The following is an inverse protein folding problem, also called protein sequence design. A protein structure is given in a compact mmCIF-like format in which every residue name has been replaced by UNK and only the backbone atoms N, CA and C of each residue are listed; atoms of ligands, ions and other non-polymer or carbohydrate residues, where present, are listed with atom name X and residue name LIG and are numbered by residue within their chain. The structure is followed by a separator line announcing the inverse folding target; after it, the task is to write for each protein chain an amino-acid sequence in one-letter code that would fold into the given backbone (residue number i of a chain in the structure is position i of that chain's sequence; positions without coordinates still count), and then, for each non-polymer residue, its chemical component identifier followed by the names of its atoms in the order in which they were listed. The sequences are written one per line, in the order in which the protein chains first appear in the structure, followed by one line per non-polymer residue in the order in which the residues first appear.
data_IF_963865680589
#
_entry.id   IF_963865680589
#
_cell.length_a   1.000
_cell.length_b   1.000
_cell.length_c   1.000
_cell.angle_alpha   90.00
_cell.angle_beta   90.00
_cell.angle_gamma   90.00
#
_symmetry.space_group_name_H-M   'P 1'
#
loop_
_entity.id
_entity.type
_entity.pdbx_description
1 polymer ?
#
# COMPACT_ATOMS: atom_id res chain seq x y z
N UNK A 1 0.05 -5.64 -27.72
CA UNK A 1 0.49 -5.59 -26.11
C UNK A 1 0.75 -6.95 -25.42
N UNK A 2 2.17 -7.38 -25.00
CA UNK A 2 2.04 -8.56 -23.83
C UNK A 2 1.27 -8.44 -23.08
N UNK A 3 0.22 -9.51 -22.77
CA UNK A 3 -0.35 -9.49 -21.38
C UNK A 3 -0.20 -9.38 -20.39
N UNK A 4 0.52 -8.19 -19.16
CA UNK A 4 1.07 -8.07 -17.88
C UNK A 4 0.60 -9.23 -17.12
N UNK A 5 1.06 -10.57 -16.67
CA UNK A 5 0.61 -11.64 -15.41
C UNK A 5 1.04 -10.03 -13.76
N UNK A 6 -0.38 -10.01 -13.79
CA UNK A 6 -0.50 -9.51 -12.61
C UNK A 6 -1.46 -10.11 -11.32
N UNK A 7 -1.44 -9.59 -9.90
CA UNK A 7 -1.94 -10.53 -9.25
C UNK A 7 -2.06 -9.14 -7.79
N UNK A 8 -3.26 -8.50 -7.74
CA UNK A 8 -3.74 -7.56 -6.53
C UNK A 8 -2.90 -7.97 -5.61
N UNK A 9 -2.06 -6.23 -4.94
CA UNK A 9 -1.40 -6.53 -3.99
C UNK A 9 -0.08 -6.52 -4.65
N UNK A 10 0.80 -6.94 -5.91
CA UNK A 10 1.73 -6.45 -6.42
C UNK A 10 2.02 -4.95 -6.98
N UNK A 11 3.46 -4.64 -7.27
CA UNK A 11 3.86 -3.47 -7.24
C UNK A 11 4.70 -3.79 -8.35
N UNK A 12 4.66 -2.64 -9.07
CA UNK A 12 5.96 -2.47 -10.11
C UNK A 12 7.04 -1.12 -9.94
N UNK A 13 8.03 -1.33 -10.26
CA UNK A 13 9.53 -0.09 -10.16
C UNK A 13 9.27 0.49 -11.09
N UNK A 14 9.06 2.31 -11.32
CA UNK A 14 9.10 2.77 -12.18
C UNK A 14 10.28 3.69 -12.69
N UNK A 15 10.55 3.44 -13.42
CA UNK A 15 11.87 4.91 -13.64
C UNK A 15 11.13 6.20 -13.47
N UNK A 16 11.51 7.12 -12.75
CA UNK A 16 11.26 8.53 -12.71
C UNK A 16 12.33 9.48 -13.33
N UNK A 17 13.46 8.74 -13.90
CA UNK A 17 14.12 9.88 -14.25
C UNK A 17 14.41 9.32 -15.65
N UNK A 18 15.25 10.33 -16.53
CA UNK A 18 15.95 9.96 -18.10
C UNK A 18 17.00 8.90 -17.68
N UNK A 19 16.71 7.76 -18.00
CA UNK A 19 18.16 6.89 -17.87
C UNK A 19 18.99 7.46 -18.74
N UNK A 20 19.30 7.93 -19.92
CA UNK A 20 20.04 8.51 -20.97
C UNK A 20 20.57 9.52 -20.45
N UNK A 21 20.23 10.39 -19.29
CA UNK A 21 20.90 11.46 -18.67
C UNK A 21 22.25 11.15 -17.52
N UNK A 22 23.60 10.96 -17.73
CA UNK A 22 24.54 10.58 -17.12
C UNK A 22 24.57 11.27 -15.53
N UNK A 23 23.93 12.50 -15.21
CA UNK A 23 24.05 13.26 -14.28
C UNK A 23 23.00 12.11 -13.15
N UNK A 24 21.83 11.44 -13.81
CA UNK A 24 20.91 10.60 -13.06
C UNK A 24 21.83 9.82 -12.54
N UNK A 25 22.75 9.17 -12.96
CA UNK A 25 23.43 8.05 -12.31
C UNK A 25 24.40 8.12 -11.10
N UNK A 26 24.34 9.19 -11.22
CA UNK A 26 25.19 9.65 -9.42
C UNK A 26 23.98 9.80 -8.19
N UNK A 27 22.86 9.47 -8.80
CA UNK A 27 21.65 9.29 -7.85
C UNK A 27 20.59 8.14 -8.04
N UNK A 28 21.69 6.80 -7.35
CA UNK A 28 20.68 5.28 -8.63
C UNK A 28 19.83 5.20 -8.07
N UNK A 29 19.69 5.54 -6.15
CA UNK A 29 18.21 5.82 -5.66
C UNK A 29 16.83 6.28 -5.80
N UNK A 30 17.59 7.52 -6.55
CA UNK A 30 16.30 8.44 -7.28
C UNK A 30 15.94 7.91 -8.54
N UNK A 31 16.62 7.27 -9.46
CA UNK A 31 16.00 6.58 -10.57
C UNK A 31 14.59 5.76 -10.37
N UNK A 32 14.67 4.95 -9.62
CA UNK A 32 13.18 4.02 -9.29
C UNK A 32 12.87 4.42 -8.24
N UNK A 33 11.62 4.19 -8.53
CA UNK A 33 9.71 4.12 -7.54
C UNK A 33 9.13 3.06 -7.68
N UNK A 34 8.70 2.67 -6.61
CA UNK A 34 7.96 1.66 -6.59
C UNK A 34 6.77 1.82 -6.77
N UNK A 35 5.69 1.60 -6.91
CA UNK A 35 4.49 1.78 -6.81
C UNK A 35 3.51 0.51 -6.65
N UNK A 36 2.65 0.61 -5.95
CA UNK A 36 1.00 -0.53 -5.91
C UNK A 36 0.43 -0.57 -7.62
N UNK A 37 0.06 -1.35 -8.20
CA UNK A 37 -0.75 -1.09 -9.46
C UNK A 37 -2.04 -1.29 -8.52
N UNK A 38 -2.61 -0.55 -9.69
CA UNK A 38 -4.25 -0.54 -8.61
C UNK A 38 -4.85 -1.60 -9.72
N UNK A 39 -4.82 -0.96 -11.21
CA UNK A 39 -5.66 -1.97 -11.66
C UNK A 39 -5.38 -1.86 -12.96
N UNK A 40 -5.13 -3.14 -13.70
CA UNK A 40 -4.67 -3.55 -15.13
C UNK A 40 -5.76 -3.91 -15.61
N UNK A 41 -6.74 -3.06 -16.79
CA UNK A 41 -7.33 -3.45 -17.91
C UNK A 41 -6.93 -3.16 -19.51
N UNK A 42 -5.91 -3.85 -19.97
CA UNK A 42 -5.10 -3.38 -20.79
C UNK A 42 -4.47 -1.98 -20.82
N UNK A 43 -4.19 -1.24 -19.89
CA UNK A 43 -3.40 -0.48 -19.77
C UNK A 43 -3.32 -1.00 -17.84
N UNK A 44 -1.91 0.04 -17.32
CA UNK A 44 -1.44 -0.28 -16.37
C UNK A 44 -2.02 0.92 -15.21
N UNK A 45 -2.64 1.08 -14.34
CA UNK A 45 -3.10 2.38 -13.64
C UNK A 45 -2.20 2.39 -12.01
N UNK A 46 -1.71 3.04 -12.05
CA UNK A 46 -1.33 3.24 -10.42
C UNK A 46 -1.60 4.98 -10.23
N UNK A 47 -1.98 4.82 -9.05
CA UNK A 47 -2.34 6.38 -8.08
C UNK A 47 -0.42 6.00 -7.30
N UNK A 48 -0.41 7.82 -7.24
CA UNK A 48 0.92 8.61 -6.71
C UNK A 48 0.32 9.29 -5.64
N UNK A 49 0.86 9.44 -4.26
CA UNK A 49 0.02 10.17 -2.99
C UNK A 49 0.87 11.34 -3.67
N UNK A 50 0.34 12.78 -3.88
CA UNK A 50 1.22 13.78 -3.46
C UNK A 50 1.18 14.65 -2.47
N UNK A 51 2.61 14.33 -2.13
CA UNK A 51 3.08 15.11 -0.60
C UNK A 51 3.55 16.79 -1.04
N UNK A 52 3.11 17.13 -0.20
CA UNK A 52 3.41 18.74 -0.17
C UNK A 52 4.98 19.03 -0.19
N UNK A 53 5.29 18.05 0.23
CA UNK A 53 7.09 18.12 0.75
C UNK A 53 8.05 17.68 -0.63
N UNK A 54 6.91 17.18 -1.36
CA UNK A 54 7.47 16.45 -3.06
C UNK A 54 8.66 15.77 -3.40
N UNK A 55 8.38 14.72 -2.71
CA UNK A 55 9.56 13.70 -3.75
C UNK A 55 9.89 13.66 -4.54
N UNK A 56 11.15 12.71 -5.22
CA UNK A 56 11.18 12.78 -6.42
C UNK A 56 10.12 11.73 -7.52
N UNK A 57 9.26 10.91 -6.87
CA UNK A 57 8.32 10.02 -7.27
C UNK A 57 6.47 11.28 -7.67
N UNK A 58 6.42 12.16 -6.48
CA UNK A 58 5.73 12.90 -6.71
C UNK A 58 5.63 13.88 -7.83
N UNK A 59 7.09 14.70 -7.93
CA UNK A 59 7.62 15.23 -8.59
C UNK A 59 7.49 14.57 -10.19
N UNK A 60 7.75 14.06 -10.00
CA UNK A 60 7.60 13.04 -11.46
C UNK A 60 6.43 12.83 -12.00
N UNK A 61 5.38 12.21 -10.87
CA UNK A 61 3.48 12.41 -11.53
C UNK A 61 3.03 13.81 -11.72
N UNK A 62 3.89 14.77 -11.22
CA UNK A 62 3.09 16.02 -11.70
C UNK A 62 3.34 16.23 -12.93
N UNK A 63 4.90 15.98 -13.37
CA UNK A 63 5.80 16.36 -14.69
C UNK A 63 5.41 15.23 -15.51
N UNK A 64 4.63 14.50 -15.38
CA UNK A 64 3.86 13.46 -16.63
C UNK A 64 3.26 13.98 -17.84
N UNK A 65 3.50 14.05 -18.42
CA UNK A 65 2.65 14.57 -20.07
C UNK A 65 2.24 13.20 -20.73
N UNK A 66 0.59 13.66 -21.16
CA UNK A 66 0.37 12.63 -22.28
C UNK A 66 0.95 12.54 -23.34
N UNK A 67 0.94 10.65 -23.48
CA UNK A 67 2.15 10.32 -24.61
C UNK A 67 3.45 10.14 -24.49
N UNK A 68 3.98 10.28 -23.22
CA UNK A 68 5.49 10.47 -22.75
C UNK A 68 5.42 8.37 -22.75
N UNK A 69 6.75 8.45 -22.78
CA UNK A 69 7.02 6.98 -22.44
C UNK A 69 7.60 6.88 -21.06
N UNK A 70 6.70 5.67 -20.29
CA UNK A 70 7.01 5.62 -19.11
C UNK A 70 7.73 4.00 -19.05
N UNK A 71 8.94 3.94 -18.51
CA UNK A 71 9.51 2.16 -18.50
C UNK A 71 9.42 1.91 -16.81
N UNK A 72 8.72 1.01 -16.55
CA UNK A 72 8.45 -0.12 -15.41
C UNK A 72 9.14 -1.44 -15.63
N UNK A 73 8.96 -1.87 -14.71
CA UNK A 73 9.34 -3.19 -14.69
C UNK A 73 8.11 -4.18 -14.46
N UNK A 74 8.12 -5.58 -14.30
CA UNK A 74 7.40 -7.06 -14.21
C UNK A 74 6.47 -6.12 -13.16
N UNK A 75 5.41 -6.82 -12.60
CA UNK A 75 4.87 -6.91 -11.97
C UNK A 75 5.88 -7.77 -10.60
N UNK A 76 5.85 -7.56 -9.26
CA UNK A 76 6.17 -8.33 -8.53
C UNK A 76 5.81 -8.12 -7.11
N UNK A 77 6.71 -9.08 -6.34
CA UNK A 77 6.03 -8.97 -4.73
C UNK A 77 5.19 -10.14 -4.30
N UNK A 78 5.15 -10.57 -2.81
CA UNK A 78 4.57 -11.31 -2.52
C UNK A 78 3.42 -10.67 -1.46
N UNK A 79 2.96 -9.76 -1.15
CA UNK A 79 2.49 -9.42 -0.72
C UNK A 79 0.74 -8.76 -0.95
N UNK A 80 0.10 -10.28 -1.66
CA UNK A 80 -0.85 -10.36 -3.01
C UNK A 80 -2.01 -11.10 -1.55
N UNK A 81 -2.82 -11.62 -1.97
CA UNK A 81 -4.18 -11.93 -1.16
C UNK A 81 -3.71 -13.75 -0.81
N UNK A 82 -4.07 -13.90 0.11
CA UNK A 82 -4.49 -15.42 0.33
C UNK A 82 -5.61 -16.27 0.22
N UNK A 83 -6.18 -17.38 -0.75
CA UNK A 83 -7.20 -17.79 -1.26
C UNK A 83 -7.88 -18.62 -0.21
N UNK A 84 -7.38 -19.08 0.71
CA UNK A 84 -7.59 -20.17 1.79
C UNK A 84 -8.48 -19.01 3.16
N UNK A 85 -8.08 -17.95 2.78
CA UNK A 85 -8.69 -17.16 4.76
C UNK A 85 -10.21 -16.98 4.36
N UNK A 86 -10.87 -17.34 5.66
CA UNK A 86 -12.35 -17.48 6.14
C UNK A 86 -12.41 -15.76 6.16
N UNK A 87 -11.57 -14.89 6.14
CA UNK A 87 -12.25 -13.32 6.09
C UNK A 87 -10.63 -12.49 6.20
N UNK A 88 -10.53 -11.90 5.41
CA UNK A 88 -9.55 -10.57 5.53
C UNK A 88 -9.39 -9.45 6.48
N UNK A 89 -8.07 -9.20 6.63
CA UNK A 89 -8.29 -7.54 7.59
C UNK A 89 -7.34 -6.83 6.82
N UNK A 90 -7.38 -5.61 6.81
CA UNK A 90 -6.77 -4.66 6.16
C UNK A 90 -6.69 -3.87 6.97
N UNK A 91 -5.76 -3.39 7.73
CA UNK A 91 -4.66 -2.23 8.72
C UNK A 91 -3.54 -1.75 7.98
N UNK A 92 -3.79 0.22 8.03
CA UNK A 92 -2.74 0.42 7.06
C UNK A 92 -2.79 2.21 6.88
N UNK A 93 -2.04 2.84 6.28
CA UNK A 93 -2.37 4.03 5.79
C UNK A 93 -2.54 4.38 4.68
N UNK A 94 -3.22 6.04 4.47
CA UNK A 94 -2.84 6.19 2.96
C UNK A 94 -2.30 5.61 2.08
N UNK A 95 -0.80 5.26 1.86
CA UNK A 95 0.18 4.48 1.05
C UNK A 95 -0.23 3.45 0.92
N UNK A 96 -1.15 2.87 1.65
CA UNK A 96 -1.56 1.15 1.68
C UNK A 96 -2.69 1.07 0.34
N UNK A 97 -3.57 2.13 0.71
CA UNK A 97 -4.88 2.22 -0.04
C UNK A 97 -4.94 1.52 -0.81
N UNK A 98 -4.06 1.72 -2.34
CA UNK A 98 -3.79 1.42 -3.74
C UNK A 98 -3.87 -0.45 -3.42
N UNK A 99 -2.42 -0.84 -2.86
CA UNK A 99 -2.48 -2.14 -2.58
C UNK A 99 -3.72 -3.02 -2.04
N UNK A 100 -4.63 -2.39 -1.39
CA UNK A 100 -5.69 -2.76 -0.37
C UNK A 100 -6.80 -2.77 -1.29
N UNK A 101 -7.32 -1.74 -2.19
CA UNK A 101 -8.06 -1.32 -3.12
C UNK A 101 -8.09 -2.45 -3.98
N UNK A 102 -7.06 -2.72 -4.72
CA UNK A 102 -6.67 -3.78 -5.92
C UNK A 102 -7.14 -5.02 -5.35
N UNK A 103 -6.66 -5.46 -3.95
CA UNK A 103 -6.62 -6.91 -3.15
C UNK A 103 -8.59 -6.86 -3.14
N UNK A 104 -9.27 -5.80 -2.38
CA UNK A 104 -10.67 -5.93 -2.09
C UNK A 104 -11.52 -6.20 -3.12
N UNK A 105 -11.00 -5.43 -4.38
CA UNK A 105 -11.86 -5.82 -5.46
C UNK A 105 -11.63 -7.14 -6.06
N UNK A 106 -10.37 -7.50 -5.92
CA UNK A 106 -10.06 -9.41 -6.53
C UNK A 106 -11.07 -10.23 -5.21
N UNK A 107 -11.30 -9.75 -4.03
CA UNK A 107 -12.41 -10.95 -3.26
C UNK A 107 -13.70 -11.42 -3.86
N UNK A 108 -13.99 -12.52 -3.51
CA UNK A 108 -15.26 -12.53 -4.13
C UNK A 108 -16.29 -12.02 -3.46
N UNK A 109 -17.40 -11.80 -4.05
CA UNK A 109 -18.86 -11.23 -3.48
C UNK A 109 -19.21 -11.86 -2.49
N UNK A 110 -19.03 -11.08 -1.04
CA UNK A 110 -19.90 -11.89 -0.09
C UNK A 110 -18.90 -12.43 0.94
N UNK A 111 -17.35 -12.02 0.46
CA UNK A 111 -16.62 -12.26 1.78
C UNK A 111 -15.91 -11.17 2.72
N UNK A 112 -16.14 -12.16 3.95
CA UNK A 112 -16.41 -10.86 5.03
C UNK A 112 -14.22 -10.16 5.23
N UNK A 113 -14.56 -9.00 5.10
CA UNK A 113 -13.73 -7.87 5.21
C UNK A 113 -13.93 -6.82 5.95
N UNK A 114 -12.61 -6.73 7.25
CA UNK A 114 -12.64 -5.93 7.70
C UNK A 114 -11.46 -4.87 7.68
N UNK A 115 -11.62 -3.80 6.28
CA UNK A 115 -10.67 -2.88 6.72
C UNK A 115 -11.11 -1.57 7.32
N UNK A 116 -9.41 -1.13 7.66
CA UNK A 116 -9.48 0.33 8.82
C UNK A 116 -8.14 0.94 8.12
N UNK A 117 -8.44 2.36 7.52
CA UNK A 117 -7.45 2.71 6.56
C UNK A 117 -7.51 4.39 7.80
N UNK A 118 -6.51 5.08 7.80
CA UNK A 118 -6.19 6.10 8.12
C UNK A 118 -5.35 6.84 7.03
N UNK A 119 -6.20 8.38 6.82
CA UNK A 119 -5.16 9.20 5.85
C UNK A 119 -5.14 10.54 6.60
N UNK A 120 -4.92 11.04 6.20
CA UNK A 120 -3.91 12.57 6.45
C UNK A 120 -5.87 13.54 6.89
N UNK A 121 -6.11 13.46 5.81
CA UNK A 121 -7.91 13.86 5.86
C UNK A 121 -8.91 13.31 4.67
N UNK A 122 -9.98 13.76 5.17
CA UNK A 122 -11.14 13.44 4.83
C UNK A 122 -10.85 13.03 3.00
N UNK A 123 -10.03 13.82 1.86
CA UNK A 123 -9.99 14.03 0.60
C UNK A 123 -9.33 13.37 0.30
N UNK A 124 -8.31 12.54 1.04
CA UNK A 124 -7.06 11.43 0.73
C UNK A 124 -7.77 10.02 0.79
N UNK A 125 -8.94 9.72 0.86
CA UNK A 125 -9.64 8.58 1.00
C UNK A 125 -9.95 7.97 -0.78
N UNK A 126 -9.47 7.07 -0.55
CA UNK A 126 -9.83 6.64 -2.19
C UNK A 126 -10.99 5.06 -2.14
N UNK A 127 -11.72 5.48 -3.30
CA UNK A 127 -12.87 4.56 -3.73
C UNK A 127 -12.98 3.11 -3.27
N UNK A 128 -13.19 2.92 -2.10
CA UNK A 128 -12.54 1.24 -1.69
C UNK A 128 -14.00 0.55 -1.40
N UNK A 129 -14.89 1.09 -1.51
CA UNK A 129 -16.63 0.82 -1.15
C UNK A 129 -16.92 1.51 0.77
N UNK A 130 -18.01 0.83 0.86
CA UNK A 130 -18.54 1.37 2.39
C UNK A 130 -17.81 0.76 2.90
N UNK A 131 -17.69 -0.67 3.07
CA UNK A 131 -17.23 -1.16 4.29
C UNK A 131 -15.73 -0.64 5.01
N UNK A 132 -15.17 0.07 4.57
CA UNK A 132 -14.06 0.77 5.23
C UNK A 132 -14.51 1.75 6.06
N UNK A 133 -13.46 1.12 7.33
CA UNK A 133 -13.28 2.82 8.73
C UNK A 133 -12.04 3.15 8.57
N UNK A 134 -12.69 4.64 8.10
CA UNK A 134 -11.89 5.57 7.74
C UNK A 134 -11.43 6.45 9.20
N UNK A 135 -10.29 6.55 9.57
CA UNK A 135 -9.76 7.62 10.65
C UNK A 135 -8.88 8.61 9.72
N UNK A 136 -8.71 9.34 10.47
CA UNK A 136 -8.55 10.95 10.36
C UNK A 136 -7.54 11.74 11.03
N UNK A 137 -5.97 11.28 10.73
CA UNK A 137 -4.80 11.83 11.07
C UNK A 137 -5.12 13.49 11.69
N UNK A 138 -5.81 14.26 11.16
CA UNK A 138 -6.04 15.82 11.40
C UNK A 138 -4.42 16.36 11.80
N UNK A 139 -3.90 16.73 10.75
CA UNK A 139 -2.45 17.39 11.30
C UNK A 139 -1.14 16.25 12.17
N UNK A 140 -1.75 15.26 12.35
CA UNK A 140 -0.34 14.28 12.70
C UNK A 140 -0.02 13.21 12.12
N UNK A 141 1.47 12.97 12.78
CA UNK A 141 2.16 12.00 12.28
C UNK A 141 1.66 10.08 11.79
N UNK A 142 1.76 10.09 10.26
CA UNK A 142 1.49 8.67 10.24
C UNK A 142 2.45 7.64 11.45
N UNK A 143 3.48 8.07 11.82
CA UNK A 143 4.66 7.20 12.73
C UNK A 143 3.75 7.06 13.74
N UNK A 144 4.28 5.80 13.70
CA UNK A 144 4.22 5.16 15.25
C UNK A 144 2.45 5.03 15.55
N UNK A 145 1.40 5.51 14.44
CA UNK A 145 0.10 5.68 14.73
C UNK A 145 -0.46 4.90 15.80
N UNK A 146 -1.06 5.96 16.94
CA UNK A 146 -1.25 5.22 17.91
C UNK A 146 -3.00 4.99 17.78
N UNK A 147 -3.71 6.23 17.10
CA UNK A 147 -5.10 5.97 16.78
C UNK A 147 -5.44 4.48 16.11
N UNK A 148 -4.48 4.43 14.93
CA UNK A 148 -4.69 3.01 14.11
C UNK A 148 -4.52 2.06 14.81
N UNK A 149 -3.59 1.98 15.61
CA UNK A 149 -3.33 0.52 16.64
C UNK A 149 -4.29 0.41 17.16
N UNK A 150 -5.28 1.86 18.04
CA UNK A 150 -6.09 1.42 18.77
C UNK A 150 -7.59 0.59 18.32
N UNK A 151 -7.91 1.24 16.95
CA UNK A 151 -8.68 0.79 16.41
C UNK A 151 -8.52 -0.64 15.72
N UNK A 152 -7.54 -0.64 15.28
CA UNK A 152 -7.34 -2.61 15.14
C UNK A 152 -7.37 -3.14 16.15
N UNK A 153 -7.53 -2.79 17.60
CA UNK A 153 -7.54 -3.51 18.69
C UNK A 153 -9.28 -3.71 18.88
N UNK A 154 -9.98 -2.59 18.69
CA UNK A 154 -11.16 -2.84 18.64
C UNK A 154 -12.04 -3.66 17.56
N UNK A 155 -11.37 -4.12 16.82
CA UNK A 155 -11.96 -5.03 15.49
C UNK A 155 -12.50 -6.01 16.81
N UNK A 156 -13.94 -6.49 16.23
CA UNK A 156 -14.59 -7.67 16.59
C UNK A 156 -14.63 -8.67 15.45
N UNK A 157 -13.12 -9.09 15.81
CA UNK A 157 -13.12 -10.74 14.33
C UNK A 157 -13.31 -11.61 14.80
N UNK A 158 -13.93 -12.83 14.32
CA UNK A 158 -14.35 -14.61 14.53
C UNK A 158 -12.42 -14.98 15.40
N UNK A 159 -13.11 -15.85 16.27
CA UNK A 159 -12.13 -16.69 17.48
C UNK A 159 -10.69 -17.38 16.31
N UNK A 160 -11.27 -18.15 15.19
CA UNK A 160 -10.34 -18.22 14.22
C UNK A 160 -9.90 -17.18 13.08
N UNK A 161 -8.21 -17.50 12.92
CA UNK A 161 -7.48 -16.35 12.23
C UNK A 161 -8.24 -16.24 11.19
N UNK A 162 -8.00 -15.36 10.37
CA UNK A 162 -8.01 -14.80 9.18
C UNK A 162 -7.11 -14.77 8.79
N UNK A 163 -6.82 -13.88 7.48
CA UNK A 163 -5.90 -13.12 6.65
C UNK A 163 -5.61 -11.83 7.19
N UNK A 164 -4.44 -11.27 7.69
CA UNK A 164 -4.04 -9.83 7.82
C UNK A 164 -3.26 -9.13 7.23
N UNK A 165 -3.46 -8.34 6.66
CA UNK A 165 -2.47 -7.30 5.26
C UNK A 165 -2.50 -5.96 6.18
N UNK A 166 -0.88 -5.79 6.57
CA UNK A 166 -0.37 -4.61 6.94
C UNK A 166 0.67 -4.00 6.43
N UNK A 167 0.14 -2.57 6.10
CA UNK A 167 0.83 -1.76 4.43
C UNK A 167 0.80 -0.33 5.32
N UNK A 168 2.10 0.46 4.76
CA UNK A 168 2.16 1.84 4.87
C UNK A 168 3.50 2.18 6.17
N UNK A 169 3.34 3.14 7.17
CA UNK A 169 4.59 3.52 7.67
C UNK A 169 5.27 2.34 8.37
N UNK A 170 6.59 2.29 8.85
CA UNK A 170 7.25 0.93 9.17
C UNK A 170 7.43 0.55 11.22
N UNK A 171 7.15 1.99 11.37
CA UNK A 171 6.66 1.53 12.74
C UNK A 171 5.47 1.32 13.19
N UNK A 172 4.53 1.80 12.39
CA UNK A 172 2.80 1.53 12.47
C UNK A 172 2.96 0.17 12.16
N UNK A 173 3.14 -0.33 10.88
CA UNK A 173 3.19 -1.57 10.68
C UNK A 173 4.05 -2.82 11.72
N UNK A 174 5.11 -2.46 12.10
CA UNK A 174 5.41 -3.04 13.85
C UNK A 174 4.83 -3.13 14.54
N UNK A 175 3.97 -2.15 15.12
CA UNK A 175 2.79 -1.73 15.95
C UNK A 175 1.94 -3.22 16.08
N UNK A 176 1.04 -2.82 14.42
CA UNK A 176 0.38 -3.56 14.12
C UNK A 176 0.49 -4.82 14.17
N UNK A 177 1.38 -5.61 13.73
CA UNK A 177 2.19 -6.99 13.48
C UNK A 177 2.60 -7.94 15.22
N UNK A 178 3.43 -6.79 15.94
CA UNK A 178 2.99 -7.14 17.20
C UNK A 178 1.81 -7.46 17.81
N UNK A 179 0.75 -6.12 17.65
CA UNK A 179 -0.48 -6.83 18.00
C UNK A 179 -1.43 -8.03 17.51
N UNK A 180 -1.36 -8.13 16.63
CA UNK A 180 -2.18 -9.67 16.15
C UNK A 180 -1.09 -10.68 16.51
N UNK A 181 0.47 -10.81 16.50
CA UNK A 181 1.18 -12.31 16.06
C UNK A 181 1.19 -12.23 17.81
N UNK A 182 1.37 -11.03 18.72
CA UNK A 182 2.09 -11.68 19.61
C UNK A 182 0.67 -10.96 20.76
N UNK A 183 -0.03 -10.12 21.12
CA UNK A 183 -1.11 -9.70 21.81
C UNK A 183 -2.48 -10.76 21.36
N UNK A 184 -2.75 -10.88 19.98
CA UNK A 184 -4.15 -11.47 19.68
C UNK A 184 -3.19 -12.88 19.77
N UNK A 185 -2.39 -13.46 19.54
CA UNK A 185 -2.09 -14.89 19.69
C UNK A 185 -1.61 -15.54 17.95
N UNK A 186 -2.21 -14.71 17.18
CA UNK A 186 -2.62 -15.10 15.78
C UNK A 186 -1.21 -15.97 15.27
N UNK A 187 -1.07 -16.97 14.10
CA UNK A 187 -0.12 -17.56 13.18
C UNK A 187 0.78 -16.45 12.79
N UNK A 188 1.84 -16.24 12.79
CA UNK A 188 3.10 -15.37 11.68
C UNK A 188 2.73 -15.50 10.04
N UNK A 189 2.03 -17.04 9.82
CA UNK A 189 1.91 -17.05 8.14
C UNK A 189 0.33 -16.32 8.11
N UNK A 190 -0.55 -16.18 9.09
CA UNK A 190 -1.70 -15.41 9.16
C UNK A 190 -1.48 -13.61 8.67
N UNK A 191 -0.05 -13.17 8.94
CA UNK A 191 -0.20 -12.07 9.44
C UNK A 191 1.26 -11.26 8.09
N UNK A 192 0.14 -10.86 7.02
CA UNK A 192 0.90 -10.18 5.73
C UNK A 192 1.67 -9.16 6.37
N UNK A 193 3.07 -8.18 6.55
CA UNK A 193 3.32 -7.17 6.48
C UNK A 193 4.60 -6.41 5.90
N UNK A 194 3.85 -4.94 5.16
CA UNK A 194 4.69 -4.83 4.00
C UNK A 194 5.02 -3.37 4.61
N UNK A 195 6.19 -2.92 5.38
CA UNK A 195 6.42 -1.07 5.34
C UNK A 195 6.98 -0.82 3.74
N UNK A 196 5.93 0.70 3.43
CA UNK A 196 6.27 1.04 2.82
C UNK A 196 7.56 2.44 2.96
N UNK A 197 7.38 2.98 3.52
CA UNK A 197 8.35 3.71 3.83
C UNK A 197 8.33 4.16 5.29
N UNK A 198 9.81 5.13 5.55
CA UNK A 198 9.86 5.32 7.21
C UNK A 198 9.79 6.72 6.81
N UNK A 199 10.05 7.62 8.14
CA UNK A 199 10.85 9.26 7.90
C UNK A 199 12.20 9.17 8.00
N UNK A 200 12.53 9.86 7.09
CA UNK A 200 13.91 9.97 6.75
C UNK A 200 14.88 8.90 5.84
N UNK A 201 14.34 7.89 5.32
CA UNK A 201 14.83 6.60 4.68
C UNK A 201 14.39 7.09 3.16
N UNK A 202 15.04 6.53 2.02
CA UNK A 202 14.66 7.00 0.89
C UNK A 202 14.80 5.45 0.30
N UNK A 203 13.48 4.95 0.09
CA UNK A 203 12.97 3.41 0.20
C UNK A 203 12.95 2.84 0.91
N UNK A 204 12.31 1.50 1.08
CA UNK A 204 12.73 0.12 1.91
C UNK A 204 12.32 -1.01 1.47
N UNK A 205 13.30 -0.92 0.67
CA UNK A 205 13.89 -2.47 -0.23
C UNK A 205 14.88 -2.92 0.15
#
# INVERSE_FOLDING_TARGET
MARLDWVPGQQVRVHTTDLLDPHNWRRPRDILRTYSVWRYDGGLELMVLDHDTGGPGARWARELQTGQLVTFSHPEGSFVLRDDAPYHVFVGEETASVAFGAMLVALPAGTPVYPVLEVARPDGRLPLGPDVSWLYRDGRSAEASAPLLEAARRLELPREPGAVYLAGEARTVQLLRRHFVSERGWPRQSVRSKPFWAPGKRGLD
#
